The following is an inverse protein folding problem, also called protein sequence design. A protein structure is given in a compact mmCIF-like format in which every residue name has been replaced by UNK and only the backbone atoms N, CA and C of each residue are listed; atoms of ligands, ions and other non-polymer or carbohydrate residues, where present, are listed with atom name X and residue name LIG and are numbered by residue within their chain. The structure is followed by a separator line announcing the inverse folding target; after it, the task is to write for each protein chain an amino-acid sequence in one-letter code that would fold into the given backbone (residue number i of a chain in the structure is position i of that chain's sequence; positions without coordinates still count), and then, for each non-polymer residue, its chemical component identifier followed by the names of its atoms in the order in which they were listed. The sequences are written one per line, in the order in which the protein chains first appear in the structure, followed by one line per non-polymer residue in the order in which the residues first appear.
data_IF_578227819195
#
_entry.id   IF_578227819195
#
_cell.length_a   1.000
_cell.length_b   1.000
_cell.length_c   1.000
_cell.angle_alpha   90.00
_cell.angle_beta   90.00
_cell.angle_gamma   90.00
#
_symmetry.space_group_name_H-M   'P 1'
#
loop_
_entity.id
_entity.type
_entity.pdbx_description
1 polymer ?
#
# COMPACT_ATOMS: atom_id res chain seq x y z
N UNK A 1 56.62 31.35 25.02
CA UNK A 1 57.46 29.94 25.87
C UNK A 1 56.14 29.27 25.68
N UNK A 2 56.83 27.95 25.37
CA UNK A 2 55.99 27.14 23.87
C UNK A 2 54.74 26.50 25.21
N UNK A 3 54.52 26.36 26.18
CA UNK A 3 53.65 26.58 27.23
C UNK A 3 52.54 27.25 27.13
N UNK A 4 52.59 28.58 27.06
CA UNK A 4 51.88 29.60 27.40
C UNK A 4 50.68 29.34 25.93
N UNK A 5 51.67 29.08 25.06
CA UNK A 5 50.96 28.93 23.88
C UNK A 5 50.25 27.48 23.40
N UNK A 6 50.67 26.42 23.98
CA UNK A 6 49.95 25.58 24.15
C UNK A 6 48.24 25.46 25.31
N UNK A 7 49.22 26.55 26.48
CA UNK A 7 47.37 26.66 27.08
C UNK A 7 46.27 27.43 26.70
N UNK A 8 46.82 28.15 25.27
CA UNK A 8 46.15 29.30 24.60
C UNK A 8 45.05 28.75 23.41
N UNK A 9 46.29 27.35 22.96
CA UNK A 9 45.82 26.66 21.53
C UNK A 9 45.10 24.69 22.42
N UNK A 10 44.88 24.98 23.96
CA UNK A 10 43.64 24.09 24.29
C UNK A 10 42.26 24.06 23.86
N UNK A 11 41.57 23.16 24.06
CA UNK A 11 40.06 23.39 23.13
C UNK A 11 39.55 23.66 24.13
N UNK A 12 39.38 23.26 25.41
CA UNK A 12 39.03 24.11 26.38
C UNK A 12 38.92 25.67 26.61
N UNK A 13 39.72 26.30 26.48
CA UNK A 13 40.11 27.63 26.62
C UNK A 13 39.35 28.44 25.45
N UNK A 14 39.41 27.81 24.11
CA UNK A 14 38.35 28.05 22.70
C UNK A 14 37.16 27.76 23.16
N UNK A 15 36.53 27.02 24.38
CA UNK A 15 35.30 26.71 24.89
C UNK A 15 34.70 28.10 25.66
N UNK A 16 35.69 28.34 26.21
CA UNK A 16 35.89 29.56 27.10
C UNK A 16 35.38 30.91 26.41
N UNK A 17 35.40 31.04 25.27
CA UNK A 17 35.85 32.12 24.51
C UNK A 17 34.85 33.10 23.68
N UNK A 18 33.66 32.84 24.64
CA UNK A 18 32.11 33.46 24.13
C UNK A 18 31.45 31.94 23.30
N UNK A 19 30.24 32.76 23.28
CA UNK A 19 29.07 31.74 22.47
C UNK A 19 29.06 31.43 20.68
N UNK A 20 29.36 32.22 20.69
CA UNK A 20 29.84 31.74 19.11
C UNK A 20 31.12 30.87 18.99
N UNK A 21 32.35 30.55 19.98
CA UNK A 21 33.24 30.12 19.42
C UNK A 21 33.33 28.31 19.88
N UNK A 22 32.09 28.55 20.58
CA UNK A 22 31.86 27.43 21.72
C UNK A 22 30.51 26.28 20.33
N UNK A 23 29.72 26.91 19.60
CA UNK A 23 29.16 26.95 18.05
C UNK A 23 29.91 26.31 17.40
N UNK A 24 30.82 27.05 17.09
CA UNK A 24 31.92 27.00 16.00
C UNK A 24 32.38 25.37 16.23
N UNK A 25 33.13 24.68 17.13
CA UNK A 25 33.43 23.89 17.74
C UNK A 25 32.34 22.53 17.78
N UNK A 26 30.94 22.99 17.67
CA UNK A 26 29.93 22.01 18.02
C UNK A 26 29.72 21.61 16.77
N UNK A 27 30.04 22.46 15.68
CA UNK A 27 29.97 22.11 14.23
C UNK A 27 31.43 22.08 13.52
N UNK A 28 32.64 21.76 13.91
CA UNK A 28 33.62 21.41 13.91
C UNK A 28 33.61 19.65 14.12
N UNK A 29 33.19 19.05 15.26
CA UNK A 29 32.72 17.85 15.29
C UNK A 29 31.79 17.32 14.14
N UNK A 30 31.08 18.17 13.42
CA UNK A 30 30.33 17.73 12.54
C UNK A 30 30.50 16.43 11.67
N UNK A 31 31.35 15.56 11.51
CA UNK A 31 31.72 13.62 11.64
C UNK A 31 30.54 12.98 12.02
N UNK A 32 29.75 12.84 11.89
CA UNK A 32 28.62 11.78 12.42
C UNK A 32 29.40 10.29 12.84
N UNK A 33 29.53 10.60 14.52
CA UNK A 33 31.12 10.10 14.90
C UNK A 33 30.98 8.45 14.54
N UNK A 34 29.58 7.76 14.20
CA UNK A 34 29.62 6.61 13.70
C UNK A 34 29.95 6.19 12.18
N UNK A 35 29.96 7.26 11.39
CA UNK A 35 30.90 7.32 9.98
C UNK A 35 32.13 6.79 10.34
N UNK A 36 33.13 6.54 10.93
CA UNK A 36 34.23 6.83 11.13
C UNK A 36 34.25 5.27 12.07
N UNK A 37 33.28 5.06 13.13
CA UNK A 37 33.53 3.94 13.70
C UNK A 37 32.83 2.36 13.77
N UNK A 38 31.75 3.02 13.04
CA UNK A 38 30.33 2.41 12.54
C UNK A 38 30.20 1.61 11.45
N UNK A 39 30.85 2.16 10.70
CA UNK A 39 30.85 2.26 9.03
C UNK A 39 31.88 2.33 8.33
N UNK A 40 33.42 2.35 9.05
CA UNK A 40 34.72 2.09 8.46
C UNK A 40 34.95 3.65 7.88
N UNK A 41 33.90 4.55 7.64
CA UNK A 41 34.28 5.55 6.60
C UNK A 41 33.35 5.48 5.25
N UNK A 42 32.81 3.99 5.32
CA UNK A 42 31.35 3.90 4.49
C UNK A 42 30.26 4.54 4.48
N UNK A 43 29.39 4.05 3.50
CA UNK A 43 27.88 4.16 3.76
C UNK A 43 27.58 3.28 4.71
N UNK A 44 25.99 3.91 5.51
CA UNK A 44 25.30 3.27 6.25
C UNK A 44 23.59 3.31 5.82
N UNK A 45 22.96 2.61 6.55
CA UNK A 45 21.70 1.99 6.34
C UNK A 45 21.20 3.17 7.03
N UNK A 46 21.35 4.52 7.45
CA UNK A 46 20.81 5.29 8.42
C UNK A 46 20.46 6.87 7.77
N UNK A 47 19.93 7.32 8.33
CA UNK A 47 19.59 8.80 8.19
C UNK A 47 20.47 9.78 8.47
N UNK A 48 20.50 10.79 7.77
CA UNK A 48 21.33 12.02 8.38
C UNK A 48 21.59 12.02 10.08
N UNK A 49 20.61 11.98 10.93
CA UNK A 49 20.71 11.47 12.42
C UNK A 49 21.31 10.48 12.91
N UNK A 50 21.53 9.42 12.02
CA UNK A 50 22.12 8.41 12.47
C UNK A 50 21.03 7.30 13.05
N UNK A 51 19.75 7.19 12.56
CA UNK A 51 18.62 6.37 12.93
C UNK A 51 18.64 5.52 12.13
N UNK A 52 19.13 3.92 12.72
CA UNK A 52 18.84 2.89 10.93
C UNK A 52 17.68 2.61 10.33
N UNK A 53 17.62 2.52 8.93
CA UNK A 53 16.81 2.08 8.41
C UNK A 53 15.79 0.84 9.25
N UNK A 54 14.31 0.80 8.64
CA UNK A 54 13.61 0.13 9.55
C UNK A 54 12.38 0.12 8.45
N UNK A 55 11.91 -0.89 8.54
CA UNK A 55 10.64 -1.87 7.72
C UNK A 55 9.70 -1.27 8.31
N UNK A 56 9.44 -0.35 8.88
CA UNK A 56 7.98 0.33 9.50
C UNK A 56 7.83 1.67 7.91
N UNK A 57 9.06 2.04 7.69
CA UNK A 57 9.30 2.90 6.78
C UNK A 57 8.55 2.16 5.10
N UNK A 58 8.24 1.13 4.75
CA UNK A 58 7.48 0.00 4.04
C UNK A 58 5.91 -0.01 4.99
N UNK A 59 5.85 -0.20 6.00
CA UNK A 59 4.71 -0.88 6.32
C UNK A 59 3.49 -0.17 6.15
N UNK A 60 3.37 1.20 6.29
CA UNK A 60 2.29 2.06 6.41
C UNK A 60 1.69 2.18 4.39
N UNK A 61 2.75 1.68 3.58
CA UNK A 61 2.88 1.61 2.63
C UNK A 61 2.31 0.86 1.40
N UNK A 62 2.23 -0.54 2.23
CA UNK A 62 1.80 -1.98 1.37
C UNK A 62 0.59 -2.37 2.60
N UNK A 63 -0.37 -2.03 1.80
CA UNK A 63 -1.77 -2.38 2.72
C UNK A 63 -2.31 -3.48 1.52
N UNK A 64 -1.67 -3.74 0.43
CA UNK A 64 -2.73 -4.86 -0.41
C UNK A 64 -3.45 -4.50 -1.16
N UNK A 65 -4.20 -3.09 -0.99
CA UNK A 65 -4.81 -2.33 -1.48
C UNK A 65 -4.03 -1.79 -3.20
N UNK A 66 -3.74 -2.25 -4.03
CA UNK A 66 -3.36 -1.65 -5.10
C UNK A 66 -3.53 0.08 -5.42
N UNK A 67 -4.32 0.27 -5.53
CA UNK A 67 -4.94 1.78 -5.39
C UNK A 67 -4.35 2.71 -4.22
N UNK A 68 -4.52 2.29 -2.99
CA UNK A 68 -3.78 3.00 -1.98
C UNK A 68 -2.33 2.89 -2.35
N UNK A 69 -1.66 1.51 -2.78
CA UNK A 69 -0.28 1.95 -2.38
C UNK A 69 0.26 2.50 -3.70
N UNK A 70 -0.22 2.61 -4.59
CA UNK A 70 -0.11 3.39 -6.31
C UNK A 70 0.18 4.94 -5.49
N UNK A 71 -1.14 5.37 -4.58
CA UNK A 71 -1.28 6.66 -4.00
C UNK A 71 0.23 6.91 -2.94
N UNK A 72 0.28 5.64 -2.72
CA UNK A 72 1.56 6.45 -1.40
C UNK A 72 2.81 6.38 -2.59
N UNK A 73 2.84 5.29 -3.28
CA UNK A 73 3.89 5.78 -3.87
C UNK A 73 4.04 6.85 -4.91
N UNK A 74 3.45 7.54 -5.76
CA UNK A 74 3.25 8.69 -6.13
C UNK A 74 3.79 10.04 -4.63
N UNK A 75 3.24 9.87 -3.66
CA UNK A 75 3.36 10.47 -2.66
C UNK A 75 4.93 10.98 -2.00
N UNK A 76 5.29 9.09 -2.07
CA UNK A 76 6.68 8.77 -1.79
C UNK A 76 7.89 9.62 -2.98
N UNK A 77 7.41 9.59 -4.04
CA UNK A 77 8.51 9.79 -5.38
C UNK A 77 8.46 11.11 -5.06
N UNK A 78 7.07 12.23 -4.77
CA UNK A 78 7.06 13.30 -4.99
C UNK A 78 7.92 13.92 -3.51
N UNK A 79 7.92 13.22 -2.12
CA UNK A 79 9.00 13.65 -0.67
C UNK A 79 10.60 13.41 -1.52
N UNK A 80 10.66 12.29 -1.78
CA UNK A 80 11.98 12.37 -2.34
C UNK A 80 12.70 13.10 -3.21
N UNK A 81 11.90 13.91 -4.90
CA UNK A 81 12.08 14.55 -5.50
C UNK A 81 12.45 16.40 -5.02
N UNK A 82 11.23 16.61 -3.67
CA UNK A 82 11.86 17.40 -2.93
C UNK A 82 12.95 17.24 -2.21
N UNK A 83 13.67 16.49 -1.45
CA UNK A 83 14.66 16.41 -0.52
C UNK A 83 15.83 16.52 -1.81
N UNK A 84 15.99 15.74 -2.43
CA UNK A 84 16.66 15.87 -3.46
C UNK A 84 17.46 17.37 -4.64
N UNK A 85 16.30 18.37 -4.69
CA UNK A 85 16.22 19.77 -4.35
C UNK A 85 16.26 20.42 -3.41
N UNK A 86 16.13 19.96 -2.36
CA UNK A 86 17.44 20.79 -1.49
C UNK A 86 18.26 20.52 -1.05
N UNK A 87 18.62 19.23 -1.14
CA UNK A 87 20.23 18.50 -1.46
C UNK A 87 21.09 19.35 -2.28
N UNK A 88 20.46 19.87 -3.35
CA UNK A 88 21.49 20.64 -4.19
C UNK A 88 21.39 21.73 -4.22
N UNK A 89 21.03 23.07 -2.96
CA UNK A 89 21.58 23.72 -2.43
C UNK A 89 23.10 23.66 -1.41
N UNK A 90 23.22 22.27 -1.15
CA UNK A 90 24.11 22.49 -0.33
C UNK A 90 25.52 21.90 -0.47
N UNK A 91 25.88 21.61 -1.84
CA UNK A 91 26.86 21.10 -2.69
C UNK A 91 27.08 22.01 -3.70
N UNK A 92 28.26 22.20 -3.83
CA UNK A 92 28.87 22.90 -5.46
C UNK A 92 29.49 21.28 -6.17
N UNK A 93 29.74 20.10 -5.49
CA UNK A 93 30.56 19.21 -6.52
C UNK A 93 29.99 18.88 -8.00
N UNK A 94 30.23 18.94 -8.68
CA UNK A 94 29.78 18.76 -10.38
C UNK A 94 28.88 17.59 -10.38
N UNK A 95 30.14 16.29 -9.77
CA UNK A 95 29.31 14.87 -9.96
C UNK A 95 28.42 14.53 -8.95
N UNK A 96 28.37 14.91 -7.66
CA UNK A 96 27.64 14.62 -7.09
C UNK A 96 26.28 15.92 -7.32
N UNK A 97 26.58 16.82 -8.07
CA UNK A 97 24.99 17.51 -8.56
C UNK A 97 24.72 16.78 -9.86
N UNK A 98 25.55 16.18 -10.44
CA UNK A 98 25.16 15.82 -11.64
C UNK A 98 24.34 14.36 -11.29
N UNK A 99 24.84 13.13 -10.23
CA UNK A 99 24.39 12.49 -9.81
C UNK A 99 22.50 12.52 -8.91
N UNK A 100 22.33 13.65 -8.18
CA UNK A 100 21.62 14.04 -7.66
C UNK A 100 20.45 14.93 -8.87
N UNK A 101 20.68 15.47 -9.63
CA UNK A 101 19.73 15.56 -11.18
C UNK A 101 19.07 14.65 -11.58
N UNK A 102 20.54 13.35 -12.15
CA UNK A 102 19.73 12.33 -12.33
C UNK A 102 18.52 11.54 -11.75
N UNK A 103 18.85 11.59 -10.15
CA UNK A 103 18.20 11.34 -9.40
C UNK A 103 16.95 11.37 -9.51
N UNK A 104 16.57 12.96 -9.36
CA UNK A 104 15.58 13.77 -9.17
C UNK A 104 14.49 13.73 -10.63
N UNK A 105 15.06 13.35 -11.46
CA UNK A 105 15.20 13.48 -12.73
C UNK A 105 14.16 12.04 -12.94
N UNK A 106 14.41 10.93 -12.37
CA UNK A 106 14.15 9.57 -12.41
C UNK A 106 12.36 9.93 -11.55
N UNK A 107 12.75 10.21 -10.31
CA UNK A 107 11.30 10.67 -9.60
C UNK A 107 10.01 11.05 -10.37
N UNK A 108 11.25 11.93 -11.24
CA UNK A 108 9.41 12.19 -12.17
C UNK A 108 8.94 11.25 -13.21
N UNK A 109 9.98 10.65 -13.62
CA UNK A 109 9.64 9.52 -14.59
C UNK A 109 9.16 8.60 -13.78
N UNK A 110 9.47 8.07 -12.21
CA UNK A 110 8.45 6.99 -11.43
C UNK A 110 7.25 7.72 -11.12
N UNK A 111 6.57 9.05 -11.15
CA UNK A 111 5.70 9.64 -10.35
C UNK A 111 4.62 9.60 -12.12
N UNK A 112 4.62 9.82 -12.91
CA UNK A 112 4.23 9.62 -14.48
C UNK A 112 4.11 8.34 -14.41
N UNK A 113 4.91 7.24 -14.40
CA UNK A 113 4.41 5.94 -13.92
C UNK A 113 3.64 5.71 -13.13
N UNK A 114 3.67 6.05 -12.22
CA UNK A 114 2.55 5.18 -11.25
C UNK A 114 1.29 5.97 -11.60
N UNK A 115 1.07 7.78 -11.57
CA UNK A 115 -0.31 8.38 -12.08
C UNK A 115 -0.62 6.92 -13.02
N UNK A 116 0.27 6.81 -14.15
CA UNK A 116 -0.41 6.27 -15.43
C UNK A 116 -0.94 4.89 -15.18
N UNK A 117 -0.33 4.10 -14.55
CA UNK A 117 -0.91 2.98 -13.32
C UNK A 117 -1.97 3.13 -13.22
N UNK A 118 -2.31 4.04 -11.94
CA UNK A 118 -2.78 4.54 -11.30
C UNK A 118 -4.46 4.80 -12.02
N UNK A 119 -4.30 5.74 -13.36
CA UNK A 119 -5.57 5.66 -14.24
C UNK A 119 -5.90 4.40 -15.25
N UNK A 120 -5.11 3.67 -15.46
CA UNK A 120 -5.71 2.51 -15.84
C UNK A 120 -6.37 1.66 -14.78
N UNK A 121 -6.79 2.22 -13.60
CA UNK A 121 -7.31 0.75 -12.86
C UNK A 121 -8.66 1.51 -12.53
N UNK A 122 -9.74 0.44 -12.69
CA UNK A 122 -11.05 1.57 -12.88
C UNK A 122 -11.46 1.99 -11.35
N UNK A 123 -12.22 3.39 -11.54
CA UNK A 123 -12.46 3.80 -10.48
C UNK A 123 -12.81 3.22 -8.98
N UNK A 124 -11.53 3.02 -7.95
CA UNK A 124 -12.04 2.23 -6.74
C UNK A 124 -12.34 3.27 -5.64
N UNK A 125 -13.18 4.55 -5.89
CA UNK A 125 -13.69 5.60 -4.52
C UNK A 125 -14.74 5.29 -4.11
N UNK A 126 -14.80 5.37 -2.55
CA UNK A 126 -13.98 5.09 -2.15
C UNK A 126 -13.34 3.96 -2.22
N UNK A 127 -11.76 3.55 -2.04
CA UNK A 127 -11.17 2.67 -1.85
C UNK A 127 -11.70 1.17 -0.42
N UNK A 128 -11.98 0.12 -1.49
CA UNK A 128 -12.54 -0.99 -0.65
C UNK A 128 -13.86 -0.62 -0.64
N UNK A 129 -14.76 -1.61 0.13
CA UNK A 129 -16.25 -2.28 0.10
C UNK A 129 -17.15 -1.46 0.27
N UNK A 130 -16.90 -1.01 1.68
CA UNK A 130 -17.43 -0.05 2.39
C UNK A 130 -17.62 1.42 1.58
N UNK A 131 -18.91 1.82 1.85
CA UNK A 131 -19.07 3.43 1.59
C UNK A 131 -19.08 3.97 2.30
N UNK A 132 -19.01 5.55 2.46
CA UNK A 132 -18.97 6.62 3.13
C UNK A 132 -20.38 6.89 3.85
N UNK A 133 -21.00 6.76 5.24
CA UNK A 133 -22.01 7.44 5.72
C UNK A 133 -22.06 8.51 5.08
N UNK A 134 -23.47 9.03 4.67
CA UNK A 134 -24.04 10.38 3.61
C UNK A 134 -23.97 11.12 5.05
N UNK A 135 -24.06 11.11 6.11
CA UNK A 135 -24.23 12.17 7.16
C UNK A 135 -22.77 13.07 7.39
N UNK A 136 -22.10 12.06 7.38
CA UNK A 136 -20.51 12.73 7.50
C UNK A 136 -19.62 12.96 6.38
N UNK A 137 -20.03 12.45 5.24
CA UNK A 137 -18.88 12.60 4.12
C UNK A 137 -18.60 14.07 3.51
N UNK A 138 -19.35 14.58 3.63
CA UNK A 138 -19.95 16.01 3.26
C UNK A 138 -19.33 17.11 4.69
N UNK A 139 -19.40 17.19 5.85
CA UNK A 139 -19.59 18.11 6.67
C UNK A 139 -17.89 18.27 6.80
N UNK A 140 -17.57 19.58 7.00
CA UNK A 140 -16.20 20.02 7.09
C UNK A 140 -16.33 21.39 8.83
N UNK A 141 -15.57 20.70 9.27
CA UNK A 141 -15.25 21.67 11.02
C UNK A 141 -14.21 22.39 10.82
N UNK A 142 -14.88 23.83 10.82
CA UNK A 142 -13.37 25.00 10.97
C UNK A 142 -12.96 24.48 12.26
N UNK A 143 -11.39 23.47 12.47
CA UNK A 143 -10.93 23.68 13.95
C UNK A 143 -9.63 24.44 13.74
N UNK A 144 -9.70 25.56 12.54
CA UNK A 144 -9.02 26.80 13.20
C UNK A 144 -9.09 27.75 14.05
N UNK A 145 -8.04 28.78 14.70
CA UNK A 145 -8.87 29.43 15.55
C UNK A 145 -8.18 30.48 14.82
N UNK A 146 -8.61 31.82 14.16
CA UNK A 146 -7.95 32.98 13.61
C UNK A 146 -7.87 33.18 12.34
N UNK A 147 -7.52 31.73 11.78
CA UNK A 147 -7.36 31.99 9.97
C UNK A 147 -8.70 31.00 9.24
N UNK A 148 -9.35 31.61 8.80
CA UNK A 148 -10.48 30.43 8.45
C UNK A 148 -10.17 30.79 6.66
N UNK A 149 -9.61 29.66 6.02
CA UNK A 149 -9.50 29.49 4.27
C UNK A 149 -10.63 28.54 3.75
N UNK A 150 -10.91 28.93 3.09
CA UNK A 150 -12.41 28.59 2.00
C UNK A 150 -11.69 28.59 0.80
N UNK A 151 -11.83 27.29 0.46
CA UNK A 151 -12.20 26.70 -1.16
C UNK A 151 -12.30 25.77 -1.92
N UNK A 152 -12.24 24.79 -3.09
CA UNK A 152 -12.54 23.95 -3.58
C UNK A 152 -12.93 22.65 -2.45
N UNK A 153 -12.00 22.36 -1.74
CA UNK A 153 -11.85 21.64 -0.39
C UNK A 153 -12.95 21.62 0.68
N UNK A 154 -13.90 22.78 0.25
CA UNK A 154 -14.46 23.10 1.53
C UNK A 154 -15.84 23.71 1.17
N UNK A 155 -15.93 24.12 0.10
CA UNK A 155 -16.76 25.07 -0.87
C UNK A 155 -17.60 24.03 -1.74
N UNK A 156 -18.66 24.45 -2.60
CA UNK A 156 -18.89 23.89 -3.44
C UNK A 156 -19.27 22.31 -3.57
N UNK A 157 -18.95 21.72 -4.37
CA UNK A 157 -19.32 20.38 -4.91
C UNK A 157 -17.98 19.05 -4.28
N UNK A 158 -18.51 18.12 -3.82
CA UNK A 158 -17.16 17.15 -3.57
C UNK A 158 -16.87 16.67 -4.97
N UNK A 159 -15.57 16.37 -5.13
CA UNK A 159 -14.42 16.08 -6.40
C UNK A 159 -15.30 14.67 -7.21
N UNK A 160 -15.01 14.05 -6.21
CA UNK A 160 -15.96 12.40 -7.03
C UNK A 160 -17.58 11.99 -6.02
N UNK A 161 -17.72 12.62 -5.22
CA UNK A 161 -19.48 12.26 -4.90
C UNK A 161 -20.55 13.19 -5.01
N UNK A 162 -19.94 14.22 -5.57
CA UNK A 162 -20.92 15.47 -6.33
C UNK A 162 -21.74 16.39 -5.14
N UNK A 163 -21.28 15.72 -3.72
CA UNK A 163 -22.23 16.30 -2.69
C UNK A 163 -21.28 17.56 -1.90
N UNK A 164 -22.29 18.70 -1.78
CA UNK A 164 -22.46 19.58 -1.33
C UNK A 164 -21.92 19.70 -0.32
N UNK A 165 -20.71 20.36 0.20
CA UNK A 165 -20.00 20.84 1.14
C UNK A 165 -21.03 21.52 2.25
N UNK A 166 -20.82 21.06 3.62
CA UNK A 166 -21.46 21.77 4.83
C UNK A 166 -20.20 22.26 5.51
N UNK A 167 -20.14 23.57 5.28
CA UNK A 167 -19.07 24.14 6.50
C UNK A 167 -19.83 24.17 7.95
N UNK A 168 -19.30 23.95 8.63
CA UNK A 168 -19.45 24.13 10.44
C UNK A 168 -18.38 25.20 10.91
N UNK A 169 -18.62 26.18 11.56
CA UNK A 169 -17.58 27.74 11.36
C UNK A 169 -17.37 27.48 13.31
N UNK A 170 -18.52 27.26 13.82
CA UNK A 170 -18.31 27.08 15.37
C UNK A 170 -18.70 25.16 15.41
N UNK A 171 -17.64 24.39 15.59
CA UNK A 171 -17.73 22.86 16.11
C UNK A 171 -17.94 22.78 17.12
N UNK A 172 -17.87 23.56 17.98
CA UNK A 172 -18.13 22.97 19.18
C UNK A 172 -19.27 22.94 19.79
N UNK A 173 -20.46 24.42 19.45
CA UNK A 173 -21.49 24.52 19.39
C UNK A 173 -22.53 23.30 18.51
N UNK A 174 -22.05 23.44 17.47
CA UNK A 174 -21.92 22.46 16.61
C UNK A 174 -22.23 20.98 17.20
N UNK A 175 -21.32 20.58 17.90
CA UNK A 175 -21.24 19.56 18.56
C UNK A 175 -22.15 19.00 19.62
N UNK A 176 -22.05 20.47 20.43
CA UNK A 176 -22.73 20.54 21.82
C UNK A 176 -24.72 20.39 21.41
N UNK A 177 -25.03 21.20 20.30
CA UNK A 177 -26.33 21.11 19.95
C UNK A 177 -26.67 19.47 19.15
N UNK A 178 -26.04 19.14 18.61
CA UNK A 178 -26.08 17.42 18.05
C UNK A 178 -25.73 16.05 18.84
N UNK A 179 -25.88 16.58 19.89
CA UNK A 179 -25.41 15.94 21.24
C UNK A 179 -24.38 14.76 20.63
N UNK A 180 -23.46 15.24 20.89
CA UNK A 180 -21.75 14.56 19.73
C UNK A 180 -22.17 13.78 18.72
N UNK A 181 -22.90 14.89 17.39
CA UNK A 181 -23.58 14.38 16.22
C UNK A 181 -24.42 13.48 15.99
N UNK A 182 -24.80 12.58 17.28
CA UNK A 182 -25.84 11.50 17.66
C UNK A 182 -27.18 11.82 16.38
N UNK A 183 -27.84 13.07 16.21
CA UNK A 183 -28.61 13.75 15.51
C UNK A 183 -28.51 13.95 14.46
N UNK A 184 -27.32 14.29 13.96
CA UNK A 184 -26.70 14.35 12.56
C UNK A 184 -27.50 14.14 11.33
N UNK A 185 -28.38 14.79 10.72
CA UNK A 185 -28.85 14.41 9.92
C UNK A 185 -27.67 14.67 8.06
N UNK A 186 -28.13 13.40 7.00
CA UNK A 186 -27.83 13.70 5.87
C UNK A 186 -28.18 15.04 5.15
N UNK A 187 -27.41 15.90 4.73
CA UNK A 187 -27.84 17.03 3.58
C UNK A 187 -26.32 17.70 3.05
N UNK A 188 -27.38 17.90 1.73
CA UNK A 188 -26.03 18.22 0.28
C UNK A 188 -25.76 16.83 -0.30
N UNK A 189 -26.69 16.09 0.21
CA UNK A 189 -26.04 14.61 -0.78
C UNK A 189 -27.89 13.81 -1.53
N UNK A 190 -27.69 13.08 -2.34
CA UNK A 190 -28.77 12.59 -2.62
C UNK A 190 -28.67 11.03 -2.22
N UNK A 191 -27.50 10.73 -1.65
CA UNK A 191 -27.14 9.55 -0.85
C UNK A 191 -28.05 9.14 0.49
N UNK A 192 -28.59 7.81 0.61
CA UNK A 192 -29.00 7.44 1.59
C UNK A 192 -28.86 6.25 2.34
N UNK A 193 -28.27 6.01 3.90
CA UNK A 193 -28.08 5.04 4.27
C UNK A 193 -28.79 3.18 3.86
N UNK A 194 -30.06 3.62 2.96
CA UNK A 194 -30.37 2.15 2.21
C UNK A 194 -29.68 2.13 1.27
N UNK A 195 -29.49 3.54 0.70
CA UNK A 195 -28.55 3.49 -1.04
C UNK A 195 -27.20 3.05 -0.29
N UNK A 196 -26.33 3.50 -0.11
CA UNK A 196 -25.45 2.96 0.81
C UNK A 196 -25.47 1.08 1.12
N UNK A 197 -26.00 0.61 1.96
CA UNK A 197 -25.93 -0.45 1.92
C UNK A 197 -26.17 -1.62 1.03
N UNK A 198 -26.92 -0.72 -0.33
CA UNK A 198 -27.49 -1.70 -1.01
C UNK A 198 -26.27 -1.42 -1.82
N UNK A 199 -25.19 -0.32 -2.02
CA UNK A 199 -23.65 -0.64 -2.65
C UNK A 199 -22.69 -1.10 -1.82
N UNK A 200 -22.72 -1.21 -0.72
CA UNK A 200 -22.10 -2.39 0.07
C UNK A 200 -21.70 -3.84 -0.30
N UNK A 201 -23.58 -4.01 -0.23
CA UNK A 201 -24.14 -5.52 -0.34
C UNK A 201 -23.59 -5.88 -1.84
N UNK A 202 -23.66 -4.75 -3.10
CA UNK A 202 -23.05 -5.16 -4.36
C UNK A 202 -21.68 -5.32 -4.39
N UNK A 203 -21.16 -4.10 -4.32
CA UNK A 203 -19.44 -4.37 -4.00
C UNK A 203 -19.06 -5.69 -3.45
N UNK A 204 -19.39 -5.82 -2.40
CA UNK A 204 -18.75 -7.22 -1.75
C UNK A 204 -19.39 -8.46 -2.34
N UNK A 205 -20.48 -8.28 -3.19
CA UNK A 205 -20.58 -9.77 -4.12
C UNK A 205 -19.53 -10.18 -5.16
N UNK A 206 -19.24 -8.67 -5.83
CA UNK A 206 -18.55 -8.58 -6.84
C UNK A 206 -16.73 -8.68 -6.59
N UNK A 207 -16.20 -8.19 -5.24
CA UNK A 207 -15.41 -8.67 -4.75
C UNK A 207 -15.12 -10.60 -4.29
N UNK A 208 -15.79 -10.96 -3.47
CA UNK A 208 -15.99 -12.29 -3.29
C UNK A 208 -15.64 -13.38 -4.54
N UNK A 209 -16.15 -12.99 -5.59
CA UNK A 209 -16.64 -13.23 -6.90
C UNK A 209 -15.19 -13.51 -7.55
N UNK A 210 -14.43 -12.16 -7.65
CA UNK A 210 -12.69 -11.88 -7.62
C UNK A 210 -12.08 -12.75 -7.35
N UNK A 211 -12.24 -12.60 -5.64
CA UNK A 211 -11.41 -13.38 -5.02
C UNK A 211 -11.02 -14.93 -5.28
N UNK A 212 -12.74 -15.25 -5.62
CA UNK A 212 -12.92 -16.93 -5.19
C UNK A 212 -12.07 -17.33 -7.13
N UNK A 213 -12.41 -16.18 -7.90
CA UNK A 213 -12.03 -17.06 -9.23
C UNK A 213 -10.58 -16.58 -9.36
N UNK A 214 -9.69 -15.85 -8.35
CA UNK A 214 -8.62 -15.32 -8.64
C UNK A 214 -7.42 -16.87 -7.31
N UNK A 215 -8.46 -17.07 -6.67
CA UNK A 215 -7.97 -18.00 -5.59
C UNK A 215 -8.64 -19.68 -5.25
N UNK A 216 -8.92 -20.06 -6.16
CA UNK A 216 -10.26 -21.37 -5.73
C UNK A 216 -9.31 -21.49 -4.52
N UNK A 217 -10.70 -22.74 -3.85
CA UNK A 217 -10.13 -23.04 -2.85
C UNK A 217 -9.30 -24.13 -3.01
N UNK A 218 -8.18 -24.54 -2.76
CA UNK A 218 -7.34 -25.09 -2.77
C UNK A 218 -5.83 -25.44 -2.59
N UNK A 219 -5.20 -26.54 -2.59
CA UNK A 219 -3.55 -26.15 -2.01
C UNK A 219 -2.94 -24.86 -3.35
N UNK A 220 -2.47 -23.80 -2.28
CA UNK A 220 -1.96 -22.97 -3.19
C UNK A 220 0.03 -22.99 -3.28
N UNK A 221 0.29 -23.30 -4.35
CA UNK A 221 1.76 -23.48 -5.22
C UNK A 221 1.90 -22.18 -5.99
N UNK A 222 3.08 -21.61 -4.91
CA UNK A 222 3.98 -20.83 -5.83
C UNK A 222 4.74 -20.90 -7.11
N UNK A 223 4.92 -22.67 -7.31
CA UNK A 223 5.30 -23.00 -8.64
C UNK A 223 4.50 -24.40 -9.17
N UNK A 224 5.15 -24.55 -10.18
CA UNK A 224 4.18 -25.82 -10.84
C UNK A 224 5.38 -26.79 -10.47
N UNK A 225 4.81 -27.99 -9.85
CA UNK A 225 5.61 -29.28 -9.33
C UNK A 225 5.86 -29.68 -10.77
N UNK A 226 7.64 -30.41 -10.63
CA UNK A 226 7.78 -30.83 -12.15
C UNK A 226 7.35 -32.02 -12.76
N UNK A 227 6.61 -32.93 -11.63
CA UNK A 227 6.13 -34.16 -11.59
C UNK A 227 4.71 -34.13 -12.54
N UNK A 228 4.07 -32.96 -12.60
CA UNK A 228 2.97 -33.00 -13.30
C UNK A 228 3.25 -32.56 -14.92
N UNK A 229 4.54 -31.74 -15.96
CA UNK A 229 4.77 -31.68 -16.97
C UNK A 229 5.23 -33.45 -17.23
N UNK A 230 5.55 -34.10 -16.69
CA UNK A 230 6.30 -35.36 -17.12
C UNK A 230 4.87 -35.87 -17.08
N UNK A 231 3.80 -36.11 -16.06
CA UNK A 231 2.86 -36.88 -16.70
C UNK A 231 1.91 -36.70 -17.91
N UNK A 232 1.77 -35.38 -17.97
CA UNK A 232 0.99 -34.68 -19.23
C UNK A 232 1.37 -35.43 -20.29
N UNK A 233 2.99 -35.55 -20.61
CA UNK A 233 3.90 -35.86 -21.88
C UNK A 233 3.72 -37.36 -21.67
N UNK A 234 3.60 -38.27 -20.86
CA UNK A 234 2.77 -39.66 -21.25
C UNK A 234 2.09 -39.66 -22.05
N UNK A 235 0.74 -39.33 -21.48
CA UNK A 235 -0.52 -39.69 -21.73
C UNK A 235 -1.00 -39.34 -23.71
N UNK A 236 0.14 -38.23 -24.12
CA UNK A 236 -0.12 -37.82 -25.26
C UNK A 236 0.61 -39.04 -26.47
N UNK A 237 1.80 -39.60 -25.87
CA UNK A 237 2.23 -41.24 -26.54
C UNK A 237 1.70 -42.10 -26.80
N UNK A 238 0.57 -42.38 -26.21
CA UNK A 238 -0.13 -43.65 -26.11
C UNK A 238 -1.27 -44.05 -27.44
N UNK A 239 -1.66 -43.32 -28.15
CA UNK A 239 -2.75 -43.57 -28.68
C UNK A 239 -2.31 -43.87 -30.27
N UNK A 240 -1.31 -44.39 -31.21
CA UNK A 240 -0.88 -44.62 -32.12
C UNK A 240 -0.56 -45.54 -32.92
N UNK A 241 -1.33 -47.02 -32.57
CA UNK A 241 -1.37 -48.19 -33.13
C UNK A 241 -2.29 -48.60 -34.12
N UNK A 242 -2.18 -48.61 -35.48
CA UNK A 242 -3.16 -48.71 -35.95
C UNK A 242 -2.90 -50.50 -36.59
N UNK A 243 -4.77 -51.03 -36.27
CA UNK A 243 -4.54 -52.44 -37.45
C UNK A 243 -5.87 -52.12 -38.22
N UNK A 244 -5.79 -52.97 -39.37
CA UNK A 244 -6.60 -52.79 -40.51
C UNK A 244 -7.70 -53.92 -40.18
N UNK A 245 -8.83 -53.81 -41.16
CA UNK A 245 -10.53 -54.37 -41.20
C UNK A 245 -10.95 -55.40 -41.86
N UNK A 246 -11.77 -56.20 -41.38
CA UNK A 246 -12.38 -57.45 -41.82
C UNK A 246 -13.78 -57.36 -41.20
N UNK A 247 -14.89 -58.39 -42.20
CA UNK A 247 -16.03 -58.34 -41.97
C UNK A 247 -16.70 -59.19 -41.88
N UNK A 248 -17.82 -58.99 -40.94
CA UNK A 248 -18.96 -60.36 -41.07
C UNK A 248 -19.72 -60.35 -39.72
N UNK A 249 -21.06 -59.77 -40.15
CA UNK A 249 -22.75 -60.33 -40.16
C UNK A 249 -22.89 -60.49 -38.63
N UNK A 250 -24.42 -60.47 -38.02
CA UNK A 250 -25.29 -60.86 -37.93
C UNK A 250 -25.22 -62.12 -36.72
N UNK A 251 -26.16 -61.40 -35.50
CA UNK A 251 -27.44 -62.21 -35.11
C UNK A 251 -27.98 -62.17 -33.52
N UNK A 252 -29.20 -61.43 -33.19
CA UNK A 252 -30.13 -62.30 -32.49
C UNK A 252 -29.37 -62.49 -30.98
N UNK A 253 -30.75 -61.31 -30.04
CA UNK A 253 -31.62 -61.91 -29.05
C UNK A 253 -30.91 -62.39 -27.20
N UNK A 254 -31.59 -62.09 -26.43
CA UNK A 254 -31.67 -63.06 -25.46
C UNK A 254 -31.48 -62.38 -23.74
N UNK A 255 -32.52 -62.14 -23.49
CA UNK A 255 -33.30 -61.13 -22.20
C UNK A 255 -32.96 -62.80 -21.36
N UNK A 256 -32.93 -62.35 -20.10
CA UNK A 256 -33.63 -62.65 -18.25
C UNK A 256 -32.32 -62.57 -17.58
N UNK A 257 -33.26 -61.88 -16.63
CA UNK A 257 -33.34 -62.25 -15.19
C UNK A 257 -32.45 -62.57 -14.52
N UNK A 258 -31.53 -62.47 -13.57
CA UNK A 258 -32.12 -62.59 -11.97
C UNK A 258 -30.80 -63.00 -10.92
N UNK A 259 -30.81 -62.37 -9.79
CA UNK A 259 -30.90 -62.93 -8.45
C UNK A 259 -30.83 -61.88 -7.36
N UNK A 260 -31.60 -61.76 -6.39
CA UNK A 260 -31.10 -60.90 -4.59
C UNK A 260 -30.18 -62.12 -4.21
N UNK A 261 -29.54 -61.43 -3.32
CA UNK A 261 -29.16 -61.56 -1.82
C UNK A 261 -28.59 -60.97 -1.10
N UNK A 262 -28.55 -59.77 -0.50
CA UNK A 262 -28.61 -60.07 0.93
C UNK A 262 -27.60 -60.14 1.84
N UNK A 263 -27.11 -59.30 2.28
CA UNK A 263 -26.66 -59.16 4.06
C UNK A 263 -25.18 -58.42 4.29
N UNK A 264 -25.13 -57.71 5.35
CA UNK A 264 -24.68 -57.50 6.36
C UNK A 264 -23.72 -56.46 6.71
N UNK A 265 -24.31 -55.52 7.61
CA UNK A 265 -23.18 -55.11 8.82
C UNK A 265 -22.08 -54.36 8.45
N UNK A 266 -22.17 -53.09 8.42
CA UNK A 266 -21.94 -52.09 10.23
C UNK A 266 -20.50 -51.83 10.40
N UNK A 267 -19.79 -51.35 10.03
CA UNK A 267 -19.03 -50.46 11.16
C UNK A 267 -18.95 -48.85 11.10
N UNK A 268 -19.51 -48.27 12.70
CA UNK A 268 -18.95 -46.70 12.87
C UNK A 268 -17.66 -46.56 12.82
N UNK A 269 -17.29 -45.41 12.29
CA UNK A 269 -16.43 -44.61 13.01
C UNK A 269 -16.38 -42.85 12.35
N UNK A 270 -17.07 -42.33 13.68
CA UNK A 270 -16.47 -41.07 13.54
C UNK A 270 -15.60 -39.89 14.02
N UNK A 271 -15.13 -38.90 13.58
CA UNK A 271 -13.69 -38.62 14.06
C UNK A 271 -14.37 -36.97 14.62
N UNK A 272 -14.36 -36.77 16.15
CA UNK A 272 -14.52 -35.55 16.36
C UNK A 272 -13.55 -34.50 16.10
N UNK A 273 -13.65 -33.36 16.04
CA UNK A 273 -12.96 -31.80 16.24
C UNK A 273 -11.56 -31.37 15.44
#
# INVERSE_FOLDING_TARGET
GDLKNAAENSEIMQLLNGKGAKEQMIHQGMVAPQFLIGSAGGPCYTNSQGVPWTAAYINGDAQGDLTSDLRSNVGAETRAKLVYEYLLQFTDDPYVKDTLRFLMTREVAHFQMFEAALETIPANFPPGILQSDPRYSNLYFNMSSGNDFRGPWNEGQSSRLGETFQFIEDPIRHVMETNSLLSQQAAGTDRTDASVQKLDTQLSGMRSEEVNSAAPMGEQQWNKSPTEDAMMAKTKGRSRGSVEVGEMDEDMSGNTKGKKSSGGKSTSSGRKR
#
